data_IF_261326925962
#
_entry.id   IF_261326925962
#
_cell.length_a   1.000
_cell.length_b   1.000
_cell.length_c   1.000
_cell.angle_alpha   90.00
_cell.angle_beta   90.00
_cell.angle_gamma   90.00
#
_symmetry.space_group_name_H-M   'P 1'
#
loop_
_entity.id
_entity.type
_entity.pdbx_description
1 polymer ?
#
# COMPACT_ATOMS: atom_id res chain seq x y z
N UNK A 1 47.06 -45.23 -2.76
CA UNK A 1 47.85 -43.87 -2.01
C UNK A 1 47.53 -43.11 -2.51
N UNK A 2 47.49 -43.07 -3.92
CA UNK A 2 47.79 -41.74 -4.53
C UNK A 2 46.03 -41.89 -5.27
N UNK A 3 45.62 -42.81 -5.49
CA UNK A 3 44.10 -42.60 -5.88
C UNK A 3 43.33 -42.04 -4.80
N UNK A 4 43.20 -42.70 -3.63
CA UNK A 4 42.37 -42.29 -2.54
C UNK A 4 42.62 -40.23 -2.27
N UNK A 5 43.91 -40.08 -2.05
CA UNK A 5 44.29 -38.54 -2.09
C UNK A 5 43.47 -38.06 -3.21
N UNK A 6 43.35 -38.13 -4.71
CA UNK A 6 42.72 -37.94 -5.53
C UNK A 6 41.18 -37.75 -5.15
N UNK A 7 40.72 -38.79 -4.87
CA UNK A 7 38.97 -38.99 -4.53
C UNK A 7 38.68 -38.14 -3.14
N UNK A 8 39.33 -38.27 -1.85
CA UNK A 8 39.12 -37.15 -1.17
C UNK A 8 39.36 -35.74 -1.21
N UNK A 9 40.33 -35.28 -2.69
CA UNK A 9 40.11 -33.65 -3.01
C UNK A 9 39.28 -33.50 -3.71
N UNK A 10 38.24 -34.29 -4.81
CA UNK A 10 37.30 -34.06 -5.47
C UNK A 10 36.29 -34.15 -4.27
N UNK A 11 35.77 -34.80 -3.37
CA UNK A 11 34.90 -34.75 -2.19
C UNK A 11 34.34 -33.54 -1.55
N UNK A 12 36.35 -33.27 -1.59
CA UNK A 12 36.57 -31.59 -0.61
C UNK A 12 35.42 -30.15 -1.69
N UNK A 13 35.88 -30.80 -2.71
CA UNK A 13 35.76 -29.60 -4.01
C UNK A 13 34.15 -29.36 -3.85
N UNK A 14 33.68 -30.88 -4.29
CA UNK A 14 32.10 -30.67 -4.41
C UNK A 14 31.64 -30.35 -2.87
N UNK A 15 31.98 -30.90 -1.84
CA UNK A 15 31.15 -29.91 -1.04
C UNK A 15 31.84 -28.57 -0.48
N UNK A 16 32.40 -27.89 -0.72
CA UNK A 16 33.07 -26.32 -0.95
C UNK A 16 32.07 -26.16 -2.14
N UNK A 17 31.35 -26.17 -3.29
CA UNK A 17 30.70 -25.86 -4.39
C UNK A 17 29.04 -26.24 -3.37
N UNK A 18 28.77 -27.02 -2.96
CA UNK A 18 27.63 -27.28 -2.38
C UNK A 18 27.21 -26.37 -0.98
N UNK A 19 28.18 -26.34 -0.50
CA UNK A 19 28.60 -25.48 0.85
C UNK A 19 27.71 -23.76 0.68
N UNK A 20 28.50 -23.76 -0.82
CA UNK A 20 28.81 -21.89 -1.33
C UNK A 20 27.20 -22.10 -2.06
N UNK A 21 26.56 -22.70 -1.91
CA UNK A 21 25.24 -22.53 -3.03
C UNK A 21 24.06 -22.81 -2.06
N UNK A 22 24.15 -23.76 -1.26
CA UNK A 22 23.41 -23.98 -0.09
C UNK A 22 23.69 -22.47 0.74
N UNK A 23 24.10 -21.98 1.13
CA UNK A 23 24.72 -20.71 2.21
C UNK A 23 24.15 -19.45 0.82
N UNK A 24 24.48 -19.74 0.16
CA UNK A 24 24.17 -18.71 -1.63
C UNK A 24 22.38 -18.79 -1.43
N UNK A 25 21.87 -20.09 -1.15
CA UNK A 25 20.46 -19.59 -2.04
C UNK A 25 19.52 -19.41 -0.75
N UNK A 26 20.33 -20.19 0.39
CA UNK A 26 19.40 -19.28 2.27
C UNK A 26 19.22 -17.59 1.87
N UNK A 27 20.25 -17.19 1.91
CA UNK A 27 20.92 -15.92 1.44
C UNK A 27 19.80 -14.91 0.35
N UNK A 28 19.81 -15.85 -0.94
CA UNK A 28 19.16 -15.02 -1.58
C UNK A 28 17.33 -15.15 -1.61
N UNK A 29 16.81 -16.60 -0.90
CA UNK A 29 15.24 -16.71 -0.91
C UNK A 29 15.34 -15.53 0.31
N UNK A 30 16.02 -15.21 1.79
CA UNK A 30 16.09 -14.17 2.92
C UNK A 30 15.78 -12.88 2.39
N UNK A 31 16.68 -12.34 1.26
CA UNK A 31 16.54 -11.24 0.66
C UNK A 31 15.43 -10.85 -0.44
N UNK A 32 14.93 -11.69 -1.10
CA UNK A 32 13.55 -11.58 -1.30
C UNK A 32 12.20 -11.69 -0.80
N UNK A 33 12.17 -12.46 -0.03
CA UNK A 33 11.49 -12.26 1.08
C UNK A 33 11.49 -10.78 2.05
N UNK A 34 12.25 -10.61 2.09
CA UNK A 34 12.48 -8.90 2.91
C UNK A 34 12.08 -7.94 2.22
N UNK A 35 12.25 -8.22 1.20
CA UNK A 35 12.14 -7.38 0.56
C UNK A 35 10.84 -6.92 -0.23
N UNK A 36 10.05 -8.14 -0.34
CA UNK A 36 8.26 -8.42 -1.07
C UNK A 36 7.60 -7.89 0.41
N UNK A 37 8.39 -8.43 1.83
CA UNK A 37 7.72 -7.88 2.50
C UNK A 37 7.50 -6.39 2.77
N UNK A 38 8.48 -5.87 2.78
CA UNK A 38 8.83 -4.54 2.56
C UNK A 38 7.92 -2.91 1.49
N UNK A 39 7.41 -3.97 0.25
CA UNK A 39 6.70 -3.50 -0.31
C UNK A 39 5.47 -3.53 -0.13
N UNK A 40 5.29 -4.79 0.06
CA UNK A 40 3.45 -4.72 1.19
C UNK A 40 3.56 -3.41 1.79
N UNK A 41 4.59 -3.64 2.75
CA UNK A 41 4.41 -2.30 3.64
C UNK A 41 4.50 -0.81 3.29
N UNK A 42 4.98 -0.53 2.65
CA UNK A 42 5.15 0.45 1.53
C UNK A 42 3.97 1.04 1.24
N UNK A 43 3.52 0.10 0.10
CA UNK A 43 2.64 0.55 -0.59
C UNK A 43 0.64 0.47 0.55
N UNK A 44 0.98 -0.25 1.28
CA UNK A 44 -0.30 -0.20 2.15
C UNK A 44 -0.14 1.28 2.64
N UNK A 45 1.22 1.60 3.52
CA UNK A 45 0.99 2.83 4.12
C UNK A 45 0.42 4.28 3.01
N UNK A 46 0.88 3.90 1.96
CA UNK A 46 0.58 5.19 1.10
C UNK A 46 -0.71 5.39 0.66
N UNK A 47 -1.50 4.05 0.80
CA UNK A 47 -2.75 3.78 0.42
C UNK A 47 -3.58 4.30 1.72
N UNK A 48 -3.05 4.07 2.66
CA UNK A 48 -3.98 4.07 4.51
C UNK A 48 -3.79 5.88 4.43
N UNK A 49 -2.66 6.07 3.87
CA UNK A 49 -2.53 8.08 4.16
C UNK A 49 -3.57 8.49 2.42
N UNK A 50 -3.47 8.07 1.63
CA UNK A 50 -4.24 8.44 0.36
C UNK A 50 -5.81 8.48 1.12
N UNK A 51 -6.43 7.38 1.63
CA UNK A 51 -7.62 6.78 2.34
C UNK A 51 -8.14 8.09 3.36
N UNK A 52 -6.70 8.00 4.18
CA UNK A 52 -6.95 9.08 5.55
C UNK A 52 -7.14 10.95 4.72
N UNK A 53 -6.47 11.21 3.49
CA UNK A 53 -6.48 12.70 3.11
C UNK A 53 -7.76 12.68 2.61
N UNK A 54 -8.53 12.02 2.02
CA UNK A 54 -9.59 11.92 1.39
C UNK A 54 -10.75 12.04 2.19
N UNK A 55 -10.21 11.36 3.34
CA UNK A 55 -11.52 10.89 4.50
C UNK A 55 -11.70 12.60 4.71
N UNK A 56 -10.62 13.29 5.12
CA UNK A 56 -10.05 14.55 5.85
C UNK A 56 -10.79 15.87 5.21
N UNK A 57 -10.75 15.30 3.83
CA UNK A 57 -10.64 16.54 2.65
C UNK A 57 -12.82 16.46 2.62
N UNK A 58 -13.01 15.06 2.64
CA UNK A 58 -14.53 14.86 2.61
C UNK A 58 -15.35 15.42 3.77
N UNK A 59 -14.58 15.17 4.65
CA UNK A 59 -15.33 15.54 6.46
C UNK A 59 -15.66 16.70 6.56
N UNK A 60 -14.08 17.92 6.24
CA UNK A 60 -13.82 18.75 5.81
C UNK A 60 -14.88 19.99 4.74
N UNK A 61 -15.46 19.49 3.68
CA UNK A 61 -16.25 19.69 2.98
C UNK A 61 -17.38 19.80 3.47
N UNK A 62 -18.36 18.39 3.75
CA UNK A 62 -19.32 18.14 4.46
C UNK A 62 -19.44 19.36 5.62
N UNK A 63 -18.38 19.77 6.93
CA UNK A 63 -18.31 20.50 7.70
C UNK A 63 -18.51 22.01 6.93
N UNK A 64 -18.02 22.35 5.95
CA UNK A 64 -18.27 23.62 5.75
C UNK A 64 -19.69 23.67 4.94
N UNK A 65 -20.42 22.82 4.35
CA UNK A 65 -21.55 23.03 3.88
C UNK A 65 -22.82 22.96 5.08
N UNK A 66 -22.49 22.21 5.78
CA UNK A 66 -23.49 22.12 6.73
C UNK A 66 -23.21 23.35 7.77
N UNK A 67 -21.71 24.19 7.67
CA UNK A 67 -22.03 25.59 8.60
C UNK A 67 -22.05 26.48 7.76
N UNK A 68 -22.07 26.54 6.25
CA UNK A 68 -23.15 27.43 5.37
C UNK A 68 -24.53 27.41 5.30
N UNK A 69 -24.87 26.31 5.78
CA UNK A 69 -26.41 26.17 5.92
C UNK A 69 -27.25 26.54 6.92
N UNK A 70 -26.41 26.18 8.13
CA UNK A 70 -26.42 26.38 9.60
C UNK A 70 -26.50 27.65 9.68
N UNK A 71 -25.27 28.78 9.13
CA UNK A 71 -25.59 30.44 9.34
C UNK A 71 -26.36 31.23 8.39
N UNK A 72 -27.21 30.08 7.26
CA UNK A 72 -28.19 30.74 6.01
C UNK A 72 -29.78 31.06 7.75
N UNK A 73 -30.57 32.08 7.07
CA UNK A 73 -31.60 32.68 7.71
C UNK A 73 -32.60 31.44 7.95
N UNK A 74 -33.64 30.56 8.74
CA UNK A 74 -34.22 29.56 8.45
C UNK A 74 -35.28 29.72 6.95
N UNK A 75 -35.56 31.05 6.44
CA UNK A 75 -36.66 31.64 5.51
C UNK A 75 -35.55 31.55 4.15
N UNK A 76 -34.04 31.40 4.28
CA UNK A 76 -33.41 31.61 2.98
C UNK A 76 -32.91 30.42 2.24
N UNK A 77 -33.10 29.04 3.11
CA UNK A 77 -32.55 28.20 2.52
C UNK A 77 -33.77 27.81 1.59
N UNK A 78 -35.28 27.57 1.93
CA UNK A 78 -35.98 27.28 1.28
C UNK A 78 -36.46 28.47 0.23
N UNK A 79 -36.36 29.78 0.22
CA UNK A 79 -36.25 30.74 -0.76
C UNK A 79 -34.93 30.24 -1.86
N UNK A 80 -33.76 29.95 -1.35
CA UNK A 80 -32.81 29.37 -2.76
C UNK A 80 -33.48 28.39 -3.53
N UNK A 81 -33.77 26.79 -2.30
CA UNK A 81 -34.19 25.73 -3.21
C UNK A 81 -35.22 26.29 -4.24
N UNK A 82 -36.39 27.16 -3.70
CA UNK A 82 -37.52 27.14 -4.54
C UNK A 82 -37.10 28.38 -6.14
N UNK A 83 -35.75 29.05 -5.45
CA UNK A 83 -35.18 29.57 -6.72
C UNK A 83 -34.31 28.54 -7.74
N UNK A 84 -33.40 27.70 -7.65
CA UNK A 84 -32.46 27.32 -7.98
C UNK A 84 -32.82 26.03 -8.10
N UNK A 85 -33.32 25.65 -7.56
CA UNK A 85 -33.89 23.51 -7.94
C UNK A 85 -34.63 23.69 -9.06
N UNK A 86 -34.17 23.34 -9.99
CA UNK A 86 -34.88 22.91 -11.31
C UNK A 86 -35.52 21.28 -11.40
N UNK A 87 -36.60 20.75 -11.05
CA UNK A 87 -36.65 19.59 -10.22
C UNK A 87 -36.53 18.72 -11.99
N UNK A 88 -35.32 17.98 -11.81
CA UNK A 88 -35.44 16.83 -12.70
C UNK A 88 -36.36 16.09 -13.26
N UNK A 89 -37.10 16.23 -14.36
CA UNK A 89 -38.73 15.58 -14.70
C UNK A 89 -39.83 16.42 -14.46
N UNK A 90 -39.70 17.76 -14.69
CA UNK A 90 -40.54 18.72 -14.65
C UNK A 90 -40.45 19.00 -16.58
N UNK A 91 -40.55 17.79 -17.57
CA UNK A 91 -41.25 18.04 -19.00
C UNK A 91 -41.79 16.65 -19.21
#
# INVERSE_FOLDING_TARGET
MSFEIIAGLVVVMLGAIAGAFGIGHARGTSKAEAKADQRHTEENAAATVAAAERKAEVTKEASDVQQTVSHMPDDDVDRELRGKFTRPGSR
#
